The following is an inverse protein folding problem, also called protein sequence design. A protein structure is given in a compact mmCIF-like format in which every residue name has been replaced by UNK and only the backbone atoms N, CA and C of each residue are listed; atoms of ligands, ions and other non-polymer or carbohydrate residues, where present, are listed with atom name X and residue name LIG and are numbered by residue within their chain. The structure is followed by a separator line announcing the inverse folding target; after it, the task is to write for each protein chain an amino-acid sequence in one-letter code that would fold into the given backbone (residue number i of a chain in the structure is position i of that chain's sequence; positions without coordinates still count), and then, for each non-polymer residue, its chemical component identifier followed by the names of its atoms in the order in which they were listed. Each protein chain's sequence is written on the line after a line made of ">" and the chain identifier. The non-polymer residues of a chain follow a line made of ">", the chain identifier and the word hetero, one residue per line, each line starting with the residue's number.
data_IF_103721429011
#
_entry.id   IF_103721429011
#
_cell.length_a   1.000
_cell.length_b   1.000
_cell.length_c   1.000
_cell.angle_alpha   90.00
_cell.angle_beta   90.00
_cell.angle_gamma   90.00
#
_symmetry.space_group_name_H-M   'P 1'
#
loop_
_entity.id
_entity.type
_entity.pdbx_description
1 polymer ?
#
# COMPACT_ATOMS: atom_id res chain seq x y z
N UNK A 1 -22.62 -24.40 -2.65
CA UNK A 1 -23.59 -23.39 -2.36
C UNK A 1 -22.75 -22.22 -2.60
N UNK A 2 -23.02 -21.18 -3.47
CA UNK A 2 -22.26 -20.09 -3.81
C UNK A 2 -23.19 -18.92 -3.40
N UNK A 3 -22.97 -18.45 -2.27
CA UNK A 3 -23.77 -17.17 -1.82
C UNK A 3 -23.55 -16.28 -2.75
N UNK A 4 -24.40 -15.97 -3.77
CA UNK A 4 -24.85 -14.68 -4.60
C UNK A 4 -25.29 -13.37 -3.80
N UNK A 5 -23.93 -12.57 -3.91
CA UNK A 5 -24.47 -11.10 -3.02
C UNK A 5 -25.30 -10.59 -3.83
N UNK A 6 -26.38 -10.06 -3.26
CA UNK A 6 -27.91 -9.15 -3.69
C UNK A 6 -26.99 -7.88 -3.81
N UNK A 7 -27.94 -7.21 -4.58
CA UNK A 7 -27.67 -5.77 -5.39
C UNK A 7 -27.16 -4.90 -4.30
N UNK A 8 -28.39 -5.12 -3.12
CA UNK A 8 -28.11 -3.98 -1.80
C UNK A 8 -27.00 -4.22 -1.02
N UNK A 9 -26.53 -5.57 -0.73
CA UNK A 9 -25.27 -5.88 -0.01
C UNK A 9 -23.81 -5.24 -0.65
N UNK A 10 -24.31 -5.47 -2.14
CA UNK A 10 -23.19 -4.58 -2.57
C UNK A 10 -22.92 -3.12 -2.70
N UNK A 11 -23.83 -2.42 -3.32
CA UNK A 11 -24.26 -1.11 -2.48
C UNK A 11 -23.77 -0.76 -1.59
N UNK A 12 -24.32 -1.24 -0.18
CA UNK A 12 -23.82 -0.87 1.08
C UNK A 12 -22.39 -1.49 1.73
N UNK A 13 -21.41 -2.39 0.65
CA UNK A 13 -20.14 -2.93 0.61
C UNK A 13 -19.80 -1.40 0.13
N UNK A 14 -20.28 -1.10 -0.73
CA UNK A 14 -19.28 -0.41 -1.52
C UNK A 14 -19.53 1.27 -1.16
N UNK A 15 -20.78 1.62 -0.26
CA UNK A 15 -20.66 3.04 0.47
C UNK A 15 -19.93 2.73 1.72
N UNK A 16 -19.27 1.34 2.45
CA UNK A 16 -18.58 1.32 3.45
C UNK A 16 -17.24 1.94 2.90
N UNK A 17 -16.61 1.37 1.55
CA UNK A 17 -15.63 1.39 0.74
C UNK A 17 -15.44 -0.11 0.87
N UNK A 18 -14.58 -0.45 -0.56
CA UNK A 18 -14.25 -1.57 -0.60
C UNK A 18 -12.81 -1.48 -0.27
N UNK A 19 -12.24 -2.43 0.75
CA UNK A 19 -10.61 -2.17 1.04
C UNK A 19 -10.07 -3.13 0.00
N UNK A 20 -8.42 -2.33 -0.63
CA UNK A 20 -8.06 -3.46 -1.24
C UNK A 20 -6.61 -3.74 -0.24
N UNK A 21 -6.08 -4.75 -0.77
CA UNK A 21 -5.09 -5.56 -0.25
C UNK A 21 -4.00 -5.56 -1.19
N UNK A 22 -2.80 -5.15 -1.43
CA UNK A 22 -1.53 -5.29 -2.26
C UNK A 22 -0.46 -6.18 -1.46
N UNK A 23 0.41 -7.38 -2.16
CA UNK A 23 1.71 -7.58 -1.56
C UNK A 23 2.19 -7.44 -2.36
N UNK A 24 3.39 -6.74 -2.30
CA UNK A 24 4.67 -6.35 -2.77
C UNK A 24 5.63 -7.79 -3.29
N UNK A 25 6.26 -7.54 -4.33
CA UNK A 25 7.12 -8.04 -4.46
C UNK A 25 8.79 -7.76 -3.74
N UNK A 26 9.67 -8.29 -3.10
CA UNK A 26 10.62 -8.15 -2.22
C UNK A 26 11.45 -7.31 -3.21
N UNK A 27 12.36 -6.29 -2.17
CA UNK A 27 13.64 -5.44 -2.98
C UNK A 27 14.78 -6.43 -2.86
N UNK A 28 15.26 -7.14 -4.21
CA UNK A 28 15.93 -8.12 -4.13
C UNK A 28 16.58 -7.19 -5.21
N UNK A 29 18.22 -7.15 -4.77
CA UNK A 29 18.89 -6.60 -5.55
C UNK A 29 20.19 -7.26 -5.17
N UNK A 30 20.96 -7.67 -6.39
CA UNK A 30 22.18 -8.48 -6.24
C UNK A 30 23.25 -7.91 -5.50
N UNK A 31 23.92 -8.67 -4.63
CA UNK A 31 25.13 -8.59 -3.54
C UNK A 31 24.53 -7.94 -2.59
N UNK A 32 22.99 -7.49 -2.14
CA UNK A 32 22.64 -6.37 -0.96
C UNK A 32 21.23 -7.27 -0.71
N UNK A 33 21.54 -8.19 -0.13
CA UNK A 33 20.55 -9.05 0.75
C UNK A 33 20.39 -8.15 2.31
N UNK A 34 20.87 -7.18 2.64
CA UNK A 34 20.14 -6.58 3.58
C UNK A 34 18.94 -5.60 3.37
N UNK A 35 18.55 -5.88 2.36
CA UNK A 35 17.67 -4.99 1.57
C UNK A 35 16.02 -6.47 1.56
N UNK A 36 16.33 -7.37 1.07
CA UNK A 36 15.17 -8.22 1.14
C UNK A 36 14.26 -8.90 1.91
N UNK A 37 14.72 -7.67 3.52
CA UNK A 37 13.40 -7.46 4.33
C UNK A 37 12.31 -6.39 3.99
N UNK A 38 12.61 -5.52 2.83
CA UNK A 38 11.69 -4.46 2.32
C UNK A 38 11.38 -4.85 0.95
N UNK A 39 9.76 -4.14 0.92
CA UNK A 39 9.33 -4.14 -0.63
C UNK A 39 10.03 -3.49 -1.72
N UNK A 40 9.81 -3.78 -2.77
CA UNK A 40 10.28 -3.10 -4.26
C UNK A 40 9.24 -1.66 -4.17
N UNK A 41 8.10 -1.65 -3.68
CA UNK A 41 7.38 -0.66 -4.18
C UNK A 41 6.01 -1.02 -3.17
N UNK A 42 5.49 0.07 -2.53
CA UNK A 42 4.11 -0.28 -1.87
C UNK A 42 3.17 0.35 -2.09
N UNK A 43 1.90 -0.27 -3.13
CA UNK A 43 0.61 0.45 -3.44
C UNK A 43 -0.35 0.37 -2.34
N UNK A 44 -0.76 1.75 -2.64
CA UNK A 44 -2.17 2.32 -1.76
C UNK A 44 -3.09 2.33 -2.85
N UNK A 45 -4.61 1.89 -2.57
CA UNK A 45 -5.62 2.28 -3.39
C UNK A 45 -7.07 2.44 -2.69
N UNK A 46 -7.80 3.43 -3.22
CA UNK A 46 -9.30 3.54 -2.42
C UNK A 46 -10.25 3.58 -3.75
N UNK A 47 -11.24 3.45 -4.02
CA UNK A 47 -12.26 3.85 -5.12
C UNK A 47 -13.03 5.15 -4.11
N UNK A 48 -13.15 5.86 -5.03
CA UNK A 48 -14.41 7.18 -4.75
C UNK A 48 -14.98 7.05 -6.12
N UNK A 49 -16.38 7.98 -5.55
CA UNK A 49 -17.08 8.37 -6.74
C UNK A 49 -16.56 10.13 -6.80
N UNK A 50 -16.32 9.88 -7.80
CA UNK A 50 -16.80 11.57 -8.79
C UNK A 50 -17.35 12.22 -10.19
N UNK A 51 -18.21 13.15 -9.88
CA UNK A 51 -18.90 13.57 -10.76
C UNK A 51 -20.01 12.55 -10.85
N UNK A 52 -20.61 11.53 -9.93
CA UNK A 52 -21.65 10.38 -10.47
C UNK A 52 -20.54 9.31 -10.67
N UNK A 53 -19.45 9.47 -11.22
CA UNK A 53 -18.53 8.38 -11.73
C UNK A 53 -17.64 7.50 -10.54
N UNK A 54 -17.15 6.58 -10.40
CA UNK A 54 -16.27 5.92 -10.18
C UNK A 54 -14.80 5.69 -10.60
N UNK A 55 -14.22 6.31 -9.42
CA UNK A 55 -12.49 6.69 -9.82
C UNK A 55 -11.75 5.56 -9.28
N UNK A 56 -10.74 5.47 -9.33
CA UNK A 56 -9.87 4.84 -8.51
C UNK A 56 -8.49 6.07 -7.75
N UNK A 57 -8.19 5.67 -6.54
CA UNK A 57 -7.19 7.07 -6.41
C UNK A 57 -6.07 5.67 -5.98
N UNK A 58 -4.57 6.16 -6.75
CA UNK A 58 -3.68 5.11 -6.52
C UNK A 58 -2.31 6.20 -5.53
N UNK A 59 -2.26 5.83 -4.90
CA UNK A 59 -0.89 6.44 -4.58
C UNK A 59 0.57 4.83 -4.06
N UNK A 60 1.76 5.41 -4.74
CA UNK A 60 2.88 4.39 -5.13
C UNK A 60 3.94 5.06 -4.48
N UNK A 61 4.63 4.49 -3.50
CA UNK A 61 5.88 4.69 -2.24
C UNK A 61 7.08 3.85 -2.70
N UNK A 62 7.55 4.55 -2.96
CA UNK A 62 9.17 4.04 -3.06
C UNK A 62 10.25 4.22 -2.10
N UNK A 63 11.26 3.27 -2.25
CA UNK A 63 12.31 3.21 -0.94
C UNK A 63 13.15 4.36 -1.38
N UNK A 64 13.40 4.80 0.11
CA UNK A 64 14.51 6.07 0.12
C UNK A 64 15.59 5.44 0.80
N UNK A 65 16.42 4.94 -0.05
CA UNK A 65 17.77 3.99 0.40
C UNK A 65 18.68 5.03 1.45
N UNK A 66 18.51 6.24 1.19
CA UNK A 66 19.55 7.14 2.19
C UNK A 66 18.86 7.15 3.50
N UNK A 67 17.84 6.68 3.71
CA UNK A 67 17.12 6.50 4.90
C UNK A 67 17.18 4.94 5.77
N UNK A 68 17.52 4.16 5.24
CA UNK A 68 17.84 2.58 5.58
C UNK A 68 18.85 2.84 6.56
N UNK A 69 18.24 2.24 8.11
CA UNK A 69 19.14 1.69 8.98
C UNK A 69 18.85 0.66 9.75
N UNK A 70 19.98 0.66 10.02
CA UNK A 70 20.02 -1.04 11.41
C UNK A 70 20.87 -0.34 12.26
N UNK A 71 19.81 -0.93 13.52
CA UNK A 71 20.26 -0.51 14.70
C UNK A 71 20.12 -2.04 15.58
N UNK A 72 20.97 -2.63 16.23
CA UNK A 72 21.11 -3.97 16.50
C UNK A 72 19.94 -4.54 15.33
N UNK A 73 19.41 -5.64 15.86
CA UNK A 73 18.33 -6.10 14.91
C UNK A 73 17.04 -6.06 14.29
N UNK A 74 17.14 -4.63 14.33
CA UNK A 74 16.31 -3.40 13.96
C UNK A 74 16.67 -2.76 12.54
N UNK A 75 15.66 -3.20 11.79
CA UNK A 75 16.06 -2.48 9.76
C UNK A 75 14.86 -1.59 10.16
N UNK A 76 15.64 -0.15 9.52
CA UNK A 76 14.31 0.85 9.47
C UNK A 76 14.63 0.88 7.44
N UNK A 77 13.49 1.62 7.07
CA UNK A 77 13.54 2.18 5.86
C UNK A 77 12.80 3.17 5.77
N UNK A 78 12.81 4.27 5.33
CA UNK A 78 11.35 5.11 4.70
C UNK A 78 11.11 4.66 3.33
N UNK A 79 9.68 5.11 2.71
CA UNK A 79 9.44 5.16 1.37
C UNK A 79 8.78 6.48 1.35
N UNK A 80 8.81 7.13 0.25
CA UNK A 80 8.32 8.55 -0.02
C UNK A 80 7.40 8.21 -1.28
N UNK A 81 5.88 9.02 -1.33
CA UNK A 81 4.90 8.89 -2.42
C UNK A 81 5.96 9.66 -3.73
N UNK A 82 5.67 8.80 -4.70
CA UNK A 82 5.91 9.19 -6.03
C UNK A 82 5.69 10.25 -6.76
N UNK A 83 4.36 10.64 -6.22
CA UNK A 83 3.13 11.99 -6.69
C UNK A 83 3.37 13.14 -5.62
N UNK A 84 4.98 12.67 -4.94
CA UNK A 84 4.87 14.07 -4.06
C UNK A 84 4.22 14.53 -2.79
N UNK A 85 4.96 15.72 -1.99
CA UNK A 85 4.27 15.99 -0.63
C UNK A 85 4.53 15.18 0.79
N UNK A 86 4.09 16.07 1.47
CA UNK A 86 4.74 14.99 3.00
C UNK A 86 3.80 13.94 3.11
N UNK A 87 3.95 12.98 2.32
CA UNK A 87 3.41 11.69 2.34
C UNK A 87 4.91 10.81 2.55
N UNK A 88 4.50 9.95 3.59
CA UNK A 88 5.65 9.09 3.99
C UNK A 88 5.16 7.18 4.42
N UNK A 89 5.71 6.42 4.50
CA UNK A 89 5.61 5.36 4.52
C UNK A 89 6.87 4.86 5.24
N UNK A 90 7.42 3.99 6.49
CA UNK A 90 7.98 3.45 7.26
C UNK A 90 7.82 2.05 7.27
N UNK A 91 8.79 1.27 7.40
CA UNK A 91 8.60 0.03 7.58
C UNK A 91 10.16 -0.65 8.59
N UNK A 92 9.44 -1.21 9.59
CA UNK A 92 10.59 -1.68 10.19
C UNK A 92 10.74 -3.76 10.19
N UNK A 93 11.47 -4.22 10.20
CA UNK A 93 11.76 -5.69 10.39
C UNK A 93 12.74 -5.56 11.62
N UNK A 94 12.39 -6.56 12.48
CA UNK A 94 12.97 -6.84 13.26
C UNK A 94 13.33 -8.40 13.37
N UNK A 95 14.55 -8.52 13.15
CA UNK A 95 15.56 -9.88 12.86
C UNK A 95 14.98 -10.86 14.09
N UNK A 96 14.73 -10.13 15.09
CA UNK A 96 15.27 -10.98 16.82
C UNK A 96 13.82 -12.00 16.61
N UNK A 97 12.61 -11.30 16.23
CA UNK A 97 11.64 -12.15 16.30
C UNK A 97 11.02 -11.95 15.03
N UNK A 98 11.36 -11.90 13.90
CA UNK A 98 10.97 -11.85 12.41
C UNK A 98 9.48 -10.58 12.53
N UNK A 99 9.25 -9.88 13.18
CA UNK A 99 7.90 -9.16 13.08
C UNK A 99 8.25 -8.13 11.79
N UNK A 100 7.15 -7.34 11.55
CA UNK A 100 7.18 -6.47 10.54
C UNK A 100 6.30 -5.02 11.46
N UNK A 101 7.08 -4.30 11.33
CA UNK A 101 6.45 -2.96 11.70
C UNK A 101 6.02 -2.02 10.23
N UNK A 102 4.74 -0.98 10.15
CA UNK A 102 4.53 -0.02 8.90
C UNK A 102 3.91 0.69 9.72
N UNK A 103 4.12 2.13 8.68
CA UNK A 103 3.32 3.10 9.50
C UNK A 103 3.27 4.10 8.36
N UNK A 104 1.63 4.39 8.10
CA UNK A 104 1.64 5.48 6.82
C UNK A 104 1.48 7.02 7.48
N UNK A 105 1.91 7.73 7.50
CA UNK A 105 1.98 8.97 7.83
C UNK A 105 1.82 10.39 6.27
N UNK A 106 0.46 11.22 6.74
CA UNK A 106 0.45 12.43 5.23
C UNK A 106 0.20 13.62 6.03
N UNK A 107 0.99 14.59 6.13
CA UNK A 107 1.18 15.85 6.47
C UNK A 107 1.88 15.66 8.17
N UNK A 108 2.93 14.62 8.26
CA UNK A 108 3.35 14.62 9.34
C UNK A 108 2.67 14.14 10.15
N UNK A 109 1.47 13.26 10.02
CA UNK A 109 0.14 12.77 10.82
C UNK A 109 0.16 11.19 10.48
N UNK A 110 -0.05 10.75 11.67
CA UNK A 110 -0.05 8.89 11.28
C UNK A 110 -1.44 8.89 11.29
N UNK A 111 -1.69 8.14 9.18
CA UNK A 111 -2.68 7.90 9.32
C UNK A 111 -3.46 6.25 9.52
N UNK A 112 -2.22 5.54 9.46
CA UNK A 112 -2.43 3.74 9.76
C UNK A 112 -1.04 3.24 10.29
N UNK A 113 -1.26 2.45 10.35
CA UNK A 113 -0.31 1.25 10.68
C UNK A 113 -0.84 -0.50 10.54
N UNK A 114 0.09 -1.42 10.36
CA UNK A 114 -0.08 -2.80 10.46
C UNK A 114 1.57 -3.19 11.56
N UNK A 115 1.03 -4.55 12.15
CA UNK A 115 2.14 -4.92 12.60
C UNK A 115 1.70 -6.72 12.76
N UNK A 116 2.66 -7.28 12.14
CA UNK A 116 2.93 -9.01 12.09
C UNK A 116 4.14 -9.27 12.16
N UNK A 117 4.06 -11.22 12.58
CA UNK A 117 5.05 -11.76 12.96
C UNK A 117 4.97 -12.77 11.43
N UNK A 118 6.40 -12.61 11.04
CA UNK A 118 6.93 -14.20 10.22
C UNK A 118 5.99 -14.12 8.29
N UNK A 119 5.07 -13.37 8.38
CA UNK A 119 4.06 -13.27 7.24
C UNK A 119 3.97 -12.29 6.23
N UNK A 120 4.54 -12.47 5.01
CA UNK A 120 5.18 -11.30 4.17
C UNK A 120 3.78 -10.97 3.89
N UNK A 121 2.83 -11.76 3.42
CA UNK A 121 1.83 -12.06 2.39
C UNK A 121 0.42 -10.93 3.53
N UNK A 122 0.21 -11.78 4.45
CA UNK A 122 -0.57 -10.82 5.57
C UNK A 122 -0.35 -9.56 5.76
N UNK A 123 0.83 -9.37 6.32
CA UNK A 123 1.37 -8.05 6.65
C UNK A 123 0.86 -7.26 5.64
N UNK A 124 1.90 -7.21 4.39
CA UNK A 124 1.25 -6.21 3.42
C UNK A 124 0.11 -6.11 3.10
N UNK A 125 -0.52 -7.42 2.88
CA UNK A 125 -2.21 -7.48 2.83
C UNK A 125 -2.92 -6.33 3.74
N UNK A 126 -2.29 -6.33 4.86
CA UNK A 126 -3.39 -5.48 5.62
C UNK A 126 -2.80 -4.17 6.03
N UNK A 127 -1.20 -4.30 5.69
CA UNK A 127 -0.58 -3.03 5.76
C UNK A 127 -1.48 -2.14 4.67
N UNK A 128 -1.57 -2.56 3.33
CA UNK A 128 -2.17 -1.76 2.42
C UNK A 128 -3.88 -1.51 2.07
N UNK A 129 -4.56 -2.17 3.03
CA UNK A 129 -5.81 -2.08 3.15
C UNK A 129 -6.19 -0.92 4.13
N UNK A 130 -5.20 -0.16 4.81
CA UNK A 130 -5.15 1.43 5.07
C UNK A 130 -5.54 1.96 4.00
N UNK A 131 -5.16 2.05 2.07
CA UNK A 131 -5.98 2.68 1.46
C UNK A 131 -5.20 4.05 1.37
N UNK A 132 -6.01 5.01 1.02
CA UNK A 132 -5.45 6.29 0.64
C UNK A 132 -6.23 7.13 1.95
N UNK A 133 -5.81 8.30 2.12
CA UNK A 133 -5.95 9.26 3.39
C UNK A 133 -5.92 10.86 2.89
N UNK A 134 -7.14 11.55 3.67
CA UNK A 134 -7.36 13.00 2.85
C UNK A 134 -6.28 13.71 3.11
N UNK A 135 -5.70 14.56 2.05
CA UNK A 135 -4.17 15.29 1.92
C UNK A 135 -2.76 14.42 1.45
N UNK A 136 -3.38 13.02 0.39
CA UNK A 136 -2.28 12.51 0.04
C UNK A 136 -2.48 12.90 -1.32
N UNK A 137 -0.78 12.91 -2.19
CA UNK A 137 -1.07 13.31 -3.76
C UNK A 137 -1.40 11.79 -3.93
N UNK A 138 -2.10 11.31 -4.88
CA UNK A 138 -2.44 9.99 -5.77
C UNK A 138 -2.94 10.38 -7.15
N UNK A 139 -2.27 9.53 -7.73
CA UNK A 139 -3.06 9.47 -9.40
C UNK A 139 -4.62 9.66 -9.08
N UNK A 140 -5.41 9.74 -10.20
CA UNK A 140 -7.02 9.13 -10.59
C UNK A 140 -6.90 8.07 -11.70
N UNK A 141 -7.27 7.69 -11.80
CA UNK A 141 -7.71 7.27 -12.89
C UNK A 141 -9.29 6.46 -12.60
N UNK A 142 -9.84 6.54 -14.23
CA UNK A 142 -11.19 6.06 -13.96
C UNK A 142 -11.36 4.38 -14.47
N UNK A 143 -12.35 3.91 -13.74
CA UNK A 143 -12.46 2.94 -13.57
C UNK A 143 -12.72 2.11 -14.95
N UNK A 144 -13.11 2.86 -16.23
CA UNK A 144 -14.02 1.93 -16.71
C UNK A 144 -12.78 2.38 -18.28
N UNK A 145 -11.25 2.47 -18.16
CA UNK A 145 -10.58 2.20 -19.27
C UNK A 145 -10.28 0.92 -19.57
N UNK A 146 -11.28 0.19 -20.37
CA UNK A 146 -10.99 -0.94 -20.93
C UNK A 146 -9.94 -1.04 -22.34
N UNK A 147 -8.78 -1.82 -22.22
CA UNK A 147 -7.37 -1.34 -23.13
C UNK A 147 -7.86 -1.59 -24.32
N UNK A 148 -7.51 -0.77 -25.11
CA UNK A 148 -7.83 -0.08 -26.18
C UNK A 148 -7.50 -1.73 -27.12
N UNK A 149 -7.92 -1.91 -27.74
CA UNK A 149 -7.99 -3.06 -28.52
C UNK A 149 -6.66 -2.37 -29.30
N UNK A 150 -5.99 -3.13 -29.41
CA UNK A 150 -4.90 -3.14 -30.97
C UNK A 150 -5.43 -3.86 -31.80
N UNK A 151 -5.66 -3.09 -32.91
CA UNK A 151 -6.06 -3.66 -33.98
C UNK A 151 -4.49 -3.95 -34.58
N UNK A 152 -4.62 -5.12 -35.14
CA UNK A 152 -3.82 -5.62 -35.74
C UNK A 152 -4.26 -5.35 -37.51
#
# INVERSE_FOLDING_TARGET
>A
MTNEITKEEAKKAMEKGTHFGFVPHRLEIKGFSKYNHFPLNVLFMSLAKKDGKQVRGIAVYEPDFHTYKKDGHLNLMRYHNIYGGDCFLYIVYDESNGKYYGEKQINNKKVGSAAGKGDWHKFFAHLTIIGLAKGERCLFKDFAEKPAEKKQ
#
